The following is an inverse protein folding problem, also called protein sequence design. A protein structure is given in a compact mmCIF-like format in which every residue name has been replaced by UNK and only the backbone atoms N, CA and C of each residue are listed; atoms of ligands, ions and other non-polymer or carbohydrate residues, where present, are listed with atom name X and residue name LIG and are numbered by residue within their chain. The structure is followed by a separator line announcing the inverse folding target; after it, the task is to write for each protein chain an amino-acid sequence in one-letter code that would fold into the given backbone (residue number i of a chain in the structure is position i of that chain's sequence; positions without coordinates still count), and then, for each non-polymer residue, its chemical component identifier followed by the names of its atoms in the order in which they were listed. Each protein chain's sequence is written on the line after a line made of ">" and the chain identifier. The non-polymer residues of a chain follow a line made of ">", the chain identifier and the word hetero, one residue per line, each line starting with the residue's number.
data_IF_220655254364
#
_entry.id   IF_220655254364
#
_cell.length_a   1.000
_cell.length_b   1.000
_cell.length_c   1.000
_cell.angle_alpha   90.00
_cell.angle_beta   90.00
_cell.angle_gamma   90.00
#
_symmetry.space_group_name_H-M   'P 1'
#
loop_
_entity.id
_entity.type
_entity.pdbx_description
1 polymer ?
#
# COMPACT_ATOMS: atom_id res chain seq x y z
N UNK A 1 21.86 17.71 1.77
CA UNK A 1 20.86 16.68 2.54
C UNK A 1 19.90 15.88 2.02
N UNK A 2 19.90 15.83 0.17
CA UNK A 2 19.41 15.01 -0.28
C UNK A 2 20.13 13.43 0.03
N UNK A 3 21.21 13.77 -0.07
CA UNK A 3 21.98 12.95 -0.24
C UNK A 3 21.91 11.96 1.54
N UNK A 4 21.91 12.89 2.45
CA UNK A 4 21.32 12.34 3.69
C UNK A 4 20.38 11.65 4.36
N UNK A 5 19.43 12.29 3.37
CA UNK A 5 17.90 11.52 3.29
C UNK A 5 17.89 10.30 2.63
N UNK A 6 18.58 9.86 1.54
CA UNK A 6 18.69 8.79 1.08
C UNK A 6 19.34 7.92 2.20
N UNK A 7 20.26 8.04 2.60
CA UNK A 7 21.44 7.33 3.63
C UNK A 7 20.09 7.11 4.29
N UNK A 8 19.50 8.04 5.30
CA UNK A 8 18.49 7.67 6.05
C UNK A 8 17.67 6.20 5.82
N UNK A 9 16.74 6.87 4.36
CA UNK A 9 16.10 6.06 4.21
C UNK A 9 16.81 4.21 3.96
N UNK A 10 17.54 4.19 3.37
CA UNK A 10 18.17 3.05 3.24
C UNK A 10 18.15 2.35 3.93
N UNK A 11 18.81 2.62 5.75
CA UNK A 11 18.51 2.23 6.83
C UNK A 11 17.33 1.80 7.17
N UNK A 12 16.70 3.01 7.22
CA UNK A 12 15.02 2.60 7.42
C UNK A 12 14.40 1.24 6.52
N UNK A 13 14.49 1.48 5.57
CA UNK A 13 14.33 -0.32 4.88
C UNK A 13 14.96 -1.16 5.13
N UNK A 14 15.95 -1.36 5.55
CA UNK A 14 17.07 -2.37 6.52
C UNK A 14 15.87 -2.72 7.51
N UNK A 15 16.15 -1.68 8.46
CA UNK A 15 15.22 -1.85 10.02
C UNK A 15 14.38 -1.89 9.63
N UNK A 16 12.79 -1.28 9.11
CA UNK A 16 12.02 -1.93 9.04
C UNK A 16 11.25 -2.69 8.22
N UNK A 17 12.18 -3.00 7.75
CA UNK A 17 11.99 -4.87 7.04
C UNK A 17 12.20 -5.60 7.81
N UNK A 18 12.86 -5.40 8.92
CA UNK A 18 12.94 -6.88 9.95
C UNK A 18 11.61 -6.35 10.84
N UNK A 19 11.32 -5.65 10.99
CA UNK A 19 9.64 -5.67 11.56
C UNK A 19 8.98 -6.18 10.83
N UNK A 20 8.90 -5.67 9.65
CA UNK A 20 7.63 -5.92 8.53
C UNK A 20 7.56 -8.17 8.76
N UNK A 21 9.15 -7.87 8.43
CA UNK A 21 9.51 -9.97 8.27
C UNK A 21 8.68 -10.61 9.83
N UNK A 22 8.70 -9.64 10.73
CA UNK A 22 8.80 -10.18 12.34
C UNK A 22 7.06 -10.40 11.85
N UNK A 23 6.33 -9.13 11.63
CA UNK A 23 4.80 -8.91 11.24
C UNK A 23 3.95 -10.06 10.51
N UNK A 24 4.64 -10.35 9.71
CA UNK A 24 4.29 -11.41 8.28
C UNK A 24 4.74 -12.80 9.00
N UNK A 25 5.69 -13.07 9.48
CA UNK A 25 5.68 -14.28 10.57
C UNK A 25 4.46 -14.95 11.21
N UNK A 26 4.36 -14.15 12.41
CA UNK A 26 3.28 -13.76 13.39
C UNK A 26 1.55 -13.70 12.99
N UNK A 27 1.75 -13.78 11.38
CA UNK A 27 0.50 -13.36 10.84
C UNK A 27 -0.09 -14.22 9.41
N UNK A 28 1.39 -15.27 9.84
CA UNK A 28 1.29 -16.26 8.73
C UNK A 28 1.06 -16.17 7.01
N UNK A 29 1.70 -14.77 6.83
CA UNK A 29 2.34 -14.43 5.89
C UNK A 29 3.44 -14.55 4.78
N UNK A 30 3.16 -15.25 3.62
CA UNK A 30 4.51 -15.74 3.16
C UNK A 30 4.75 -14.55 2.01
N UNK A 31 5.44 -13.25 2.48
CA UNK A 31 5.55 -12.43 1.80
C UNK A 31 7.19 -12.84 0.85
N UNK A 32 6.87 -11.48 -0.43
CA UNK A 32 7.70 -11.74 -1.17
C UNK A 32 8.46 -10.72 -1.12
N UNK A 33 9.37 -10.13 -1.55
CA UNK A 33 10.61 -9.19 -1.45
C UNK A 33 10.87 -7.56 -2.35
N UNK A 34 10.29 -6.85 -3.11
CA UNK A 34 10.88 -6.57 -4.68
C UNK A 34 12.47 -5.92 -3.85
N UNK A 35 13.13 -5.48 -4.95
CA UNK A 35 14.74 -4.72 -4.69
C UNK A 35 14.25 -3.43 -4.05
N UNK A 36 13.28 -2.43 -4.27
CA UNK A 36 13.05 -1.53 -3.14
C UNK A 36 12.50 -1.99 -2.08
N UNK A 37 12.31 -2.58 -1.24
CA UNK A 37 12.48 -3.16 -0.23
C UNK A 37 10.78 -3.22 0.10
N UNK A 38 9.89 -2.80 -0.89
CA UNK A 38 7.99 -3.42 -0.73
C UNK A 38 8.15 -4.54 -0.17
N UNK A 39 7.63 -5.18 0.18
CA UNK A 39 6.81 -6.46 0.95
C UNK A 39 5.62 -6.60 0.36
N UNK A 40 4.60 -8.30 -0.45
CA UNK A 40 3.87 -8.37 -0.85
C UNK A 40 3.49 -9.81 -0.33
N UNK A 41 1.86 -9.58 -0.79
CA UNK A 41 1.53 -11.37 -0.90
C UNK A 41 0.32 -10.73 -1.73
N UNK A 42 0.31 -11.84 -3.09
CA UNK A 42 -1.00 -11.86 -3.88
C UNK A 42 -1.62 -13.38 -3.46
N UNK A 43 -2.88 -13.01 -2.89
CA UNK A 43 -3.78 -14.19 -2.72
C UNK A 43 -4.18 -14.65 -3.64
N UNK A 44 -4.85 -13.48 -4.61
CA UNK A 44 -5.51 -13.53 -5.98
C UNK A 44 -4.86 -13.17 -6.60
N UNK A 45 -4.38 -13.95 -8.47
CA UNK A 45 -3.66 -13.55 -9.08
C UNK A 45 -4.29 -12.51 -10.18
N UNK A 46 -5.56 -13.00 -10.26
CA UNK A 46 -6.78 -12.10 -11.50
C UNK A 46 -5.94 -12.73 -12.65
N UNK A 47 -6.51 -11.86 -13.80
CA UNK A 47 -6.21 -12.22 -15.35
C UNK A 47 -6.34 -11.36 -16.29
N UNK A 48 -5.57 -11.59 -17.23
CA UNK A 48 -5.53 -10.31 -18.16
C UNK A 48 -4.04 -10.23 -18.26
N UNK A 49 -3.54 -9.05 -18.68
CA UNK A 49 -1.86 -8.97 -19.38
C UNK A 49 -1.41 -8.13 -18.39
N UNK A 50 0.01 -8.23 -18.28
CA UNK A 50 0.78 -7.59 -17.58
C UNK A 50 0.02 -5.78 -17.70
N UNK A 51 0.40 -5.37 -16.38
CA UNK A 51 0.25 -3.63 -16.34
C UNK A 51 1.58 -3.08 -16.54
N UNK A 52 1.49 -1.93 -17.19
CA UNK A 52 2.32 -1.22 -18.15
C UNK A 52 2.38 0.63 -17.39
N UNK A 53 3.03 1.30 -17.37
CA UNK A 53 2.87 2.87 -16.34
C UNK A 53 1.51 3.56 -17.37
N UNK A 54 1.11 3.86 -16.64
CA UNK A 54 -0.12 4.83 -17.54
C UNK A 54 -1.70 4.53 -17.70
N UNK A 55 -1.02 3.19 -17.25
CA UNK A 55 -2.70 1.74 -17.63
C UNK A 55 -3.73 2.45 -15.93
N UNK A 56 -4.69 2.83 -16.14
CA UNK A 56 -5.67 3.09 -14.94
C UNK A 56 -6.12 1.97 -14.50
N UNK A 57 -5.91 1.72 -13.08
CA UNK A 57 -6.55 0.57 -12.29
C UNK A 57 -7.38 0.89 -11.36
N UNK A 58 -9.11 0.59 -11.07
CA UNK A 58 -9.74 0.93 -10.37
C UNK A 58 -9.42 -0.06 -8.79
N UNK A 59 -8.92 0.45 -7.47
CA UNK A 59 -8.63 0.08 -6.44
C UNK A 59 -9.29 -0.03 -5.49
N UNK A 60 -10.09 -1.14 -4.46
CA UNK A 60 -10.63 -0.72 -3.54
C UNK A 60 -9.69 -1.26 -1.97
N UNK A 61 -9.74 -0.84 -1.28
CA UNK A 61 -8.81 -0.56 -0.17
C UNK A 61 -9.32 -0.52 0.86
N UNK A 62 -7.99 -0.99 1.80
CA UNK A 62 -8.08 -0.64 3.49
C UNK A 62 -6.74 -0.49 3.92
N UNK A 63 -6.16 0.63 4.56
CA UNK A 63 -5.20 0.95 4.87
C UNK A 63 -5.12 1.26 6.19
N UNK A 64 -3.97 0.37 7.34
CA UNK A 64 -3.79 0.30 8.86
C UNK A 64 -2.33 0.60 8.90
N UNK A 65 -2.38 1.08 9.77
CA UNK A 65 -0.69 1.29 10.38
C UNK A 65 -0.44 -0.24 10.96
N UNK A 66 1.02 -0.71 11.42
CA UNK A 66 1.74 -1.84 11.47
C UNK A 66 1.15 -2.46 13.01
N UNK A 67 0.47 -1.65 13.74
CA UNK A 67 0.04 -1.75 14.94
C UNK A 67 -1.69 -2.47 14.96
N UNK A 68 -2.15 -2.79 13.51
CA UNK A 68 -3.18 -2.39 12.97
C UNK A 68 -4.65 -1.53 13.38
N UNK A 69 -4.42 -0.15 13.34
CA UNK A 69 -5.12 1.04 13.40
C UNK A 69 -5.76 1.11 12.01
N UNK A 70 -6.87 1.38 11.57
CA UNK A 70 -7.42 1.73 10.36
C UNK A 70 -7.25 3.07 10.32
N UNK A 71 -6.40 3.39 8.97
CA UNK A 71 -6.31 5.32 8.42
C UNK A 71 -7.18 5.13 7.40
N UNK A 72 -7.39 4.68 6.76
CA UNK A 72 -8.37 4.94 5.29
C UNK A 72 -8.82 3.54 4.53
N UNK A 73 -9.91 3.60 4.00
CA UNK A 73 -10.78 2.80 3.61
C UNK A 73 -11.66 3.09 2.15
N UNK A 74 -11.36 2.44 1.28
CA UNK A 74 -12.74 2.49 -0.09
C UNK A 74 -13.96 1.91 0.12
N UNK A 75 -14.07 1.24 1.12
CA UNK A 75 -15.29 0.08 1.73
C UNK A 75 -16.21 1.33 2.65
N UNK A 76 -16.76 1.56 2.25
CA UNK A 76 -18.28 2.13 3.32
C UNK A 76 -18.44 1.39 4.13
N UNK A 77 -18.77 0.29 4.60
CA UNK A 77 -18.99 -0.45 5.53
C UNK A 77 -17.75 -0.64 6.87
N UNK A 78 -16.57 -1.29 6.25
CA UNK A 78 -15.61 -1.03 6.92
C UNK A 78 -15.16 0.71 7.99
N UNK A 79 -16.08 1.84 6.89
CA UNK A 79 -15.28 2.74 7.40
C UNK A 79 -16.33 3.40 8.39
N UNK A 80 -17.48 2.46 8.34
CA UNK A 80 -18.27 3.01 9.55
C UNK A 80 -18.15 2.14 10.48
N UNK A 81 -17.77 0.95 10.42
CA UNK A 81 -17.65 0.28 11.68
C UNK A 81 -16.21 0.28 12.42
N UNK A 82 -15.10 0.96 11.88
CA UNK A 82 -14.49 2.08 12.48
C UNK A 82 -14.83 3.86 12.77
N UNK A 83 -15.92 4.17 13.07
CA UNK A 83 -16.30 5.14 13.09
C UNK A 83 -15.15 5.78 12.40
N UNK A 84 -15.47 5.88 11.02
CA UNK A 84 -14.57 6.94 10.13
C UNK A 84 -15.55 7.16 8.66
N UNK A 85 -16.61 6.77 8.67
CA UNK A 85 -17.63 6.99 7.83
C UNK A 85 -18.19 8.41 7.66
N UNK A 86 -17.97 9.10 6.14
CA UNK A 86 -17.74 10.33 5.90
C UNK A 86 -19.11 9.93 4.93
N UNK A 87 -20.22 11.15 5.28
CA UNK A 87 -21.22 10.66 4.39
C UNK A 87 -21.31 11.92 3.10
N UNK A 88 -20.40 12.45 3.27
CA UNK A 88 -19.82 13.42 1.84
C UNK A 88 -19.04 13.18 1.34
N UNK A 89 -18.33 11.70 1.12
CA UNK A 89 -17.23 11.27 0.25
C UNK A 89 -18.41 9.48 -0.40
N UNK A 90 -17.51 9.43 -1.30
CA UNK A 90 -18.27 8.82 -2.29
C UNK A 90 -17.06 7.14 -1.86
N UNK A 91 -17.88 5.93 -1.75
CA UNK A 91 -17.18 4.85 -1.33
C UNK A 91 -17.31 4.21 -2.43
N UNK A 92 -16.04 4.16 -2.86
CA UNK A 92 -16.11 3.58 -4.74
C UNK A 92 -14.63 2.97 -4.97
N UNK A 93 -14.09 2.31 -6.24
CA UNK A 93 -12.96 2.10 -5.93
C UNK A 93 -12.30 3.03 -6.74
N UNK A 94 -10.87 3.23 -6.18
CA UNK A 94 -10.19 4.46 -6.80
C UNK A 94 -9.37 4.26 -7.59
N UNK A 95 -9.07 5.37 -8.81
CA UNK A 95 -8.86 5.48 -9.86
C UNK A 95 -7.28 5.70 -9.98
N UNK A 96 -6.05 4.74 -10.57
CA UNK A 96 -5.10 4.87 -10.10
C UNK A 96 -4.36 5.12 -11.30
N UNK A 97 -3.36 6.15 -12.21
CA UNK A 97 -2.94 5.99 -13.09
C UNK A 97 -2.02 5.12 -12.74
N UNK A 98 -1.03 3.86 -12.80
CA UNK A 98 -0.01 3.35 -11.98
C UNK A 98 1.16 3.56 -12.69
N UNK A 99 2.30 4.03 -11.96
CA UNK A 99 3.68 3.83 -12.55
C UNK A 99 3.57 5.57 -12.80
N UNK A 100 2.95 6.46 -12.66
CA UNK A 100 3.04 8.02 -12.69
C UNK A 100 3.08 8.94 -11.59
N UNK A 101 3.42 8.16 -10.56
CA UNK A 101 3.92 9.24 -9.21
C UNK A 101 2.89 9.62 -8.49
N UNK A 102 1.15 8.88 -8.74
CA UNK A 102 0.19 9.63 -8.19
C UNK A 102 -0.11 9.24 -6.43
N UNK A 103 0.73 8.55 -6.49
CA UNK A 103 0.30 7.71 -5.28
C UNK A 103 1.78 7.23 -4.64
N UNK A 104 1.76 6.86 -3.09
CA UNK A 104 3.12 6.55 -2.74
C UNK A 104 3.46 5.48 -3.34
N UNK A 105 4.62 5.54 -3.18
CA UNK A 105 5.86 4.44 -4.22
C UNK A 105 5.43 3.70 -3.86
N UNK A 106 5.41 2.97 -2.61
CA UNK A 106 4.95 1.08 -2.64
C UNK A 106 3.86 1.09 -3.28
N UNK A 107 2.56 1.82 -3.66
CA UNK A 107 1.67 1.59 -4.38
C UNK A 107 1.90 1.37 -5.93
N UNK A 108 2.79 2.66 -6.39
CA UNK A 108 2.99 2.63 -7.70
C UNK A 108 3.36 0.78 -8.15
N UNK A 109 4.25 0.62 -7.40
CA UNK A 109 5.53 -0.45 -7.81
C UNK A 109 4.81 -1.72 -7.08
N UNK A 110 3.62 -1.92 -6.07
CA UNK A 110 2.94 -3.23 -6.13
C UNK A 110 1.54 -2.89 -7.12
N UNK A 111 1.10 -2.34 -7.32
CA UNK A 111 -0.09 -2.44 -8.01
C UNK A 111 0.08 -3.21 -9.46
N UNK A 112 1.68 -2.23 -10.03
CA UNK A 112 2.55 -2.94 -11.26
C UNK A 112 2.14 -4.40 -10.71
N UNK A 113 2.36 -4.75 -10.09
CA UNK A 113 2.84 -6.30 -10.11
C UNK A 113 1.58 -7.44 -10.22
N UNK A 114 0.46 -6.95 -10.37
CA UNK A 114 -1.18 -6.93 -9.84
C UNK A 114 -1.86 -7.00 -11.16
N UNK A 115 -3.02 -7.58 -11.69
CA UNK A 115 -3.76 -7.69 -12.60
C UNK A 115 -5.46 -7.53 -12.20
N UNK A 116 -6.23 -7.38 -12.80
CA UNK A 116 -8.05 -7.28 -13.26
C UNK A 116 -8.27 -8.19 -12.16
N UNK A 117 -8.70 -8.11 -11.27
CA UNK A 117 -9.44 -9.31 -10.20
C UNK A 117 -8.26 -9.36 -9.33
N UNK A 118 -7.02 -8.89 -8.92
CA UNK A 118 -5.89 -9.43 -8.27
C UNK A 118 -6.47 -9.03 -6.62
N UNK A 119 -6.01 -9.84 -5.98
CA UNK A 119 -6.52 -9.35 -4.20
C UNK A 119 -5.01 -9.21 -3.70
N UNK A 120 -4.05 -8.72 -3.20
CA UNK A 120 -3.17 -8.20 -2.73
C UNK A 120 -2.88 -7.53 -0.85
N UNK A 121 -2.02 -8.10 -0.21
CA UNK A 121 -1.25 -6.87 0.64
C UNK A 121 -0.14 -6.58 0.37
N UNK A 122 0.30 -5.34 0.90
CA UNK A 122 1.09 -4.65 0.39
C UNK A 122 1.72 -4.18 2.09
N UNK A 123 3.08 -4.56 2.67
CA UNK A 123 3.72 -4.14 3.76
C UNK A 123 4.71 -3.21 3.55
N UNK A 124 4.38 -2.09 3.50
CA UNK A 124 5.45 -0.71 3.07
C UNK A 124 6.49 0.02 3.83
N UNK A 125 7.62 -0.54 3.95
CA UNK A 125 8.54 0.73 4.49
C UNK A 125 8.03 1.95 4.40
N UNK A 126 8.51 2.85 5.39
CA UNK A 126 8.18 4.57 6.00
C UNK A 126 8.46 4.93 4.29
N UNK A 127 10.01 4.80 4.13
CA UNK A 127 10.45 5.48 2.99
C UNK A 127 9.57 5.54 1.15
N UNK A 128 8.48 4.25 1.55
CA UNK A 128 8.13 4.10 0.03
C UNK A 128 6.68 4.55 0.44
N UNK A 129 6.42 5.17 1.22
CA UNK A 129 5.23 5.61 2.19
C UNK A 129 5.14 7.15 2.32
N UNK A 130 4.78 7.33 3.15
CA UNK A 130 4.83 9.09 3.74
C UNK A 130 6.10 9.36 4.57
N UNK A 131 7.11 8.77 4.74
CA UNK A 131 8.52 9.26 5.30
C UNK A 131 8.63 9.80 6.36
N UNK A 132 9.46 10.47 6.57
CA UNK A 132 10.00 11.54 7.63
C UNK A 132 8.73 12.34 8.24
N UNK A 133 7.64 12.82 7.38
CA UNK A 133 6.58 13.68 7.09
C UNK A 133 5.21 13.03 7.70
N UNK A 134 5.10 11.82 7.80
CA UNK A 134 3.94 11.37 7.48
C UNK A 134 2.37 11.96 7.19
N UNK A 135 1.51 11.74 7.43
CA UNK A 135 0.65 12.54 6.78
C UNK A 135 -0.88 12.06 7.90
N UNK A 136 -1.42 13.32 7.61
CA UNK A 136 -2.72 13.62 8.75
C UNK A 136 -2.62 13.09 9.98
N UNK A 137 -3.49 13.28 10.73
CA UNK A 137 -3.54 13.10 11.94
C UNK A 137 -3.04 11.81 12.39
N UNK A 138 -3.54 10.16 11.77
CA UNK A 138 -3.41 9.25 12.23
C UNK A 138 -1.43 8.80 11.59
N UNK A 139 -0.44 8.98 10.42
CA UNK A 139 -0.09 8.43 9.95
C UNK A 139 1.14 9.47 10.47
N UNK A 140 1.89 8.93 11.53
CA UNK A 140 2.93 9.76 11.99
C UNK A 140 4.09 9.64 11.50
N UNK A 141 5.57 10.01 11.86
CA UNK A 141 6.51 10.21 10.97
C UNK A 141 7.21 8.21 10.86
N UNK A 142 7.63 7.85 9.83
CA UNK A 142 8.25 6.66 9.83
C UNK A 142 7.54 5.73 9.89
N UNK A 143 6.43 5.68 9.31
CA UNK A 143 5.19 4.39 9.58
C UNK A 143 5.42 3.34 8.57
N UNK A 144 5.50 2.14 9.14
CA UNK A 144 5.04 1.21 8.16
C UNK A 144 3.67 1.08 7.89
N UNK A 145 3.34 1.23 6.60
CA UNK A 145 1.44 0.88 6.47
C UNK A 145 1.39 -1.07 5.93
N UNK A 146 0.60 -1.46 5.75
CA UNK A 146 -0.11 -1.97 5.51
C UNK A 146 -1.59 -2.31 4.54
N UNK A 147 -1.31 -2.49 3.85
CA UNK A 147 -3.12 -2.31 2.88
C UNK A 147 -3.41 -3.51 2.37
N UNK A 148 -4.11 -3.35 2.54
CA UNK A 148 -5.32 -4.66 1.59
C UNK A 148 -5.60 -4.09 0.50
N UNK A 149 -5.53 -4.54 -0.49
CA UNK A 149 -6.10 -4.14 -2.04
C UNK A 149 -6.32 -4.98 -3.17
N UNK A 150 -7.53 -4.09 -3.88
CA UNK A 150 -8.39 -5.65 -4.68
C UNK A 150 -8.39 -4.65 -6.07
N UNK A 151 -8.03 -5.34 -7.45
CA UNK A 151 -8.58 -4.64 -8.97
C UNK A 151 -9.45 -5.04 -9.19
N UNK A 152 -10.44 -4.04 -9.16
CA UNK A 152 -11.82 -4.39 -9.48
C UNK A 152 -11.49 -4.12 -11.62
N UNK A 153 -10.83 -3.43 -12.02
CA UNK A 153 -10.79 -3.20 -13.06
C UNK A 153 -9.87 -2.35 -13.52
N UNK A 154 -9.27 -2.48 -15.03
CA UNK A 154 -7.84 -2.01 -15.44
C UNK A 154 -8.55 -1.48 -16.29
N UNK A 155 -8.21 0.04 -16.83
CA UNK A 155 -8.27 0.37 -18.24
C UNK A 155 -6.71 1.06 -18.93
N UNK A 156 -6.60 0.72 -20.08
CA UNK A 156 -5.60 0.96 -20.94
C UNK A 156 -6.05 2.44 -21.84
#
# INVERSE_FOLDING_TARGET
>A
EAAKRAERAKVLIVEEGKTIEEYAKENGLDVQKTENGLYYVIQEEGTGEAITPGTTMYVNYAGYLIDGTLFDTSYEQLAKDNNMYNPQRPYEPLPVNVGMGQVIPGWDEGLMLLKKGSKAKFLIPSPLAYGENGAGALIGPNSILVFDVEVTDVQK
#
